data_IF_672848507319
#
_entry.id   IF_672848507319
#
_cell.length_a   1.000
_cell.length_b   1.000
_cell.length_c   1.000
_cell.angle_alpha   90.00
_cell.angle_beta   90.00
_cell.angle_gamma   90.00
#
_symmetry.space_group_name_H-M   'P 1'
#
loop_
_entity.id
_entity.type
_entity.pdbx_description
1 polymer ?
#
# COMPACT_ATOMS: atom_id res chain seq x y z
N UNK A 1 14.88 -5.68 17.34
CA UNK A 1 14.47 -5.04 18.12
C UNK A 1 13.55 -6.00 18.62
N UNK A 2 12.91 -6.19 19.80
CA UNK A 2 11.50 -7.10 19.92
C UNK A 2 10.14 -6.55 20.48
N UNK A 3 9.32 -6.60 19.62
CA UNK A 3 8.55 -5.83 19.39
C UNK A 3 7.59 -5.84 20.89
N UNK A 4 6.90 -4.95 21.26
CA UNK A 4 6.53 -4.91 22.50
C UNK A 4 5.10 -5.46 22.07
N UNK A 5 4.84 -7.01 23.45
CA UNK A 5 3.84 -7.60 23.09
C UNK A 5 2.33 -7.29 23.36
N UNK A 6 2.22 -5.98 24.05
CA UNK A 6 1.26 -5.56 24.32
C UNK A 6 0.14 -4.74 22.93
N UNK A 7 1.22 -4.70 21.75
CA UNK A 7 0.78 -3.99 20.53
C UNK A 7 -0.13 -5.55 19.83
N UNK A 8 0.72 -6.46 19.73
CA UNK A 8 0.20 -7.77 19.17
C UNK A 8 -1.04 -7.90 19.71
N UNK A 9 -1.72 -7.94 21.35
CA UNK A 9 -2.87 -8.11 21.50
C UNK A 9 -3.81 -7.59 20.98
N UNK A 10 -3.42 -5.79 20.45
CA UNK A 10 -4.12 -5.02 19.83
C UNK A 10 -4.29 -4.98 18.10
N UNK A 11 -3.24 -5.29 17.69
CA UNK A 11 -3.70 -5.51 16.34
C UNK A 11 -4.41 -6.96 15.81
N UNK A 12 -4.20 -7.68 16.95
CA UNK A 12 -5.09 -9.15 16.58
C UNK A 12 -6.87 -9.01 16.62
N UNK A 13 -7.31 -7.62 16.96
CA UNK A 13 -8.39 -7.34 16.44
C UNK A 13 -8.48 -7.77 15.07
N UNK A 14 -9.64 -8.62 14.54
CA UNK A 14 -9.49 -9.14 13.11
C UNK A 14 -10.12 -7.79 12.12
N UNK A 15 -9.45 -7.85 10.96
CA UNK A 15 -10.04 -7.23 10.00
C UNK A 15 -11.23 -7.23 9.96
N UNK A 16 -12.56 -5.84 10.18
CA UNK A 16 -14.03 -5.64 10.56
C UNK A 16 -14.34 -6.08 8.87
N UNK A 17 -15.12 -7.10 8.88
CA UNK A 17 -16.00 -7.41 7.28
C UNK A 17 -16.63 -5.86 7.39
N UNK A 18 -16.62 -5.50 6.16
CA UNK A 18 -17.06 -4.14 5.63
C UNK A 18 -18.69 -4.88 5.70
N UNK A 19 -19.76 -4.49 6.61
CA UNK A 19 -20.88 -4.69 7.01
C UNK A 19 -21.50 -3.90 8.61
N UNK A 20 -20.75 -4.03 9.62
CA UNK A 20 -21.31 -3.53 10.75
C UNK A 20 -21.18 -1.90 11.22
N UNK A 21 -21.98 -1.42 10.68
CA UNK A 21 -22.32 0.09 11.03
C UNK A 21 -23.45 0.02 12.08
N UNK A 22 -23.15 0.60 13.17
CA UNK A 22 -23.34 1.47 14.21
C UNK A 22 -23.61 2.92 13.82
N UNK A 23 -24.88 3.31 13.53
CA UNK A 23 -25.52 4.73 14.15
C UNK A 23 -26.77 4.99 13.39
N UNK A 24 -27.06 5.61 14.19
CA UNK A 24 -28.46 6.47 14.55
C UNK A 24 -29.10 7.41 13.38
N UNK A 25 -30.23 7.11 13.55
CA UNK A 25 -31.26 7.89 12.85
C UNK A 25 -31.15 9.00 13.07
N UNK A 26 -30.84 10.50 11.84
CA UNK A 26 -31.43 11.62 11.78
C UNK A 26 -31.33 12.50 10.11
N UNK A 27 -32.45 12.55 9.73
CA UNK A 27 -32.44 13.25 8.51
C UNK A 27 -31.15 14.61 7.78
N UNK A 28 -31.05 14.29 6.76
CA UNK A 28 -31.27 15.60 5.58
C UNK A 28 -30.70 14.94 4.20
N UNK A 29 -31.60 14.17 3.09
CA UNK A 29 -31.21 13.83 1.90
C UNK A 29 -31.36 14.55 1.06
N UNK A 30 -29.79 15.51 0.62
CA UNK A 30 -29.48 16.58 -0.37
C UNK A 30 -29.06 15.12 -1.56
N UNK A 31 -29.83 14.92 -2.55
CA UNK A 31 -29.42 13.94 -3.40
C UNK A 31 -28.13 14.75 -4.60
N UNK A 32 -27.10 13.94 -4.44
CA UNK A 32 -26.13 13.63 -5.28
C UNK A 32 -25.88 12.44 -5.76
N UNK A 33 -26.53 11.89 -6.71
CA UNK A 33 -25.92 10.77 -6.98
C UNK A 33 -24.63 10.30 -7.45
N UNK A 34 -23.45 10.01 -7.02
CA UNK A 34 -22.48 9.05 -7.23
C UNK A 34 -22.79 8.00 -7.02
N UNK A 35 -23.46 7.35 -8.47
CA UNK A 35 -23.48 5.72 -8.58
C UNK A 35 -21.71 5.26 -8.87
N UNK A 36 -20.97 5.42 -7.97
CA UNK A 36 -20.08 4.52 -7.89
C UNK A 36 -19.89 2.88 -8.05
N UNK A 37 -19.85 2.41 -8.86
CA UNK A 37 -20.48 1.31 -9.43
C UNK A 37 -19.84 0.23 -8.44
N UNK A 38 -19.73 -0.34 -7.53
CA UNK A 38 -18.75 -1.40 -7.22
C UNK A 38 -18.45 -2.27 -7.41
N UNK A 39 -17.34 -2.55 -8.07
CA UNK A 39 -16.55 -3.70 -8.17
C UNK A 39 -14.98 -3.87 -7.06
N UNK A 40 -15.64 -3.98 -5.85
CA UNK A 40 -14.68 -4.46 -4.89
C UNK A 40 -13.72 -5.87 -5.42
N UNK A 41 -12.56 -5.13 -6.31
CA UNK A 41 -11.80 -6.01 -6.70
C UNK A 41 -11.08 -6.21 -5.45
N UNK A 42 -11.22 -7.21 -4.78
CA UNK A 42 -10.53 -8.12 -4.05
C UNK A 42 -9.38 -8.67 -4.53
N UNK A 43 -8.79 -7.79 -5.44
CA UNK A 43 -7.53 -8.26 -6.33
C UNK A 43 -6.56 -9.00 -5.75
N UNK A 44 -7.19 -10.66 -5.68
CA UNK A 44 -6.24 -11.44 -4.85
C UNK A 44 -4.49 -11.48 -5.73
N UNK A 45 -3.93 -10.21 -4.98
CA UNK A 45 -2.01 -10.20 -5.79
C UNK A 45 -1.57 -11.56 -5.91
N UNK A 46 -1.28 -12.34 -6.57
CA UNK A 46 -0.72 -13.38 -6.39
C UNK A 46 0.80 -12.85 -7.02
N UNK A 47 2.01 -13.55 -6.43
CA UNK A 47 3.30 -13.30 -6.72
C UNK A 47 3.66 -13.90 -7.80
N UNK A 48 3.27 -15.08 -8.51
CA UNK A 48 3.37 -15.69 -9.27
C UNK A 48 2.48 -15.48 -11.03
N UNK A 49 1.40 -14.83 -10.19
CA UNK A 49 0.61 -14.56 -11.27
C UNK A 49 1.75 -13.52 -12.89
N UNK A 50 1.70 -14.40 -13.85
CA UNK A 50 2.01 -13.63 -15.16
C UNK A 50 0.86 -12.81 -15.68
N UNK A 51 1.07 -11.44 -15.76
CA UNK A 51 -0.09 -10.78 -16.35
C UNK A 51 0.91 -10.89 -17.82
N UNK A 52 -0.19 -10.78 -18.54
CA UNK A 52 -0.22 -10.85 -20.56
C UNK A 52 1.01 -9.76 -20.61
N UNK A 53 1.97 -9.93 -21.38
CA UNK A 53 2.80 -8.87 -22.04
C UNK A 53 2.86 -8.38 -23.61
N UNK A 54 1.56 -9.13 -24.06
CA UNK A 54 1.01 -8.35 -25.07
C UNK A 54 0.90 -6.52 -25.21
N UNK A 55 0.32 -6.79 -23.86
CA UNK A 55 -0.13 -4.88 -24.20
C UNK A 55 0.35 -4.51 -22.99
N UNK A 56 1.20 -4.87 -22.25
CA UNK A 56 2.28 -4.30 -21.05
C UNK A 56 3.29 -4.75 -21.14
N UNK A 57 4.48 -4.03 -22.36
CA UNK A 57 5.86 -3.77 -22.31
C UNK A 57 6.41 -3.54 -21.06
N UNK A 58 7.65 -4.25 -20.22
CA UNK A 58 7.81 -4.25 -19.48
C UNK A 58 9.24 -2.95 -18.95
N UNK A 59 9.71 -2.85 -18.11
CA UNK A 59 11.02 -1.16 -18.24
C UNK A 59 11.71 -1.78 -19.59
N UNK A 60 12.26 -0.19 -19.94
CA UNK A 60 12.78 -1.01 -21.27
C UNK A 60 14.52 -0.89 -20.84
N UNK A 61 15.01 -1.47 -21.57
CA UNK A 61 16.51 -2.30 -20.87
C UNK A 61 17.58 -0.93 -20.68
N UNK A 62 17.15 -0.08 -20.87
CA UNK A 62 18.35 1.28 -20.46
C UNK A 62 18.12 1.01 -18.83
N UNK A 63 16.32 1.19 -18.35
CA UNK A 63 16.16 1.04 -17.08
C UNK A 63 16.31 -0.18 -16.39
N UNK A 64 16.34 -1.01 -16.90
CA UNK A 64 17.21 -2.54 -16.49
C UNK A 64 18.24 -2.55 -16.15
N UNK A 65 19.27 -1.59 -16.99
CA UNK A 65 20.65 -1.60 -16.76
C UNK A 65 20.99 -0.59 -15.68
N UNK A 66 20.10 0.28 -15.74
CA UNK A 66 20.56 1.69 -14.90
C UNK A 66 20.07 0.94 -13.46
N UNK A 67 18.78 -0.03 -13.15
CA UNK A 67 18.86 -0.56 -11.35
C UNK A 67 19.92 -1.79 -11.13
N UNK A 68 20.51 -2.33 -12.22
CA UNK A 68 21.94 -3.52 -12.24
C UNK A 68 22.89 -2.78 -12.03
N UNK A 69 23.23 -1.28 -12.58
CA UNK A 69 24.18 -0.45 -12.20
C UNK A 69 24.46 -0.36 -10.84
N UNK A 70 25.26 -0.97 -9.78
CA UNK A 70 26.02 -0.16 -8.12
C UNK A 70 26.45 1.58 -8.57
N UNK A 71 26.30 2.00 -7.34
CA UNK A 71 26.60 3.59 -7.55
C UNK A 71 28.62 3.41 -7.52
N UNK A 72 29.04 2.40 -7.12
CA UNK A 72 30.36 2.22 -7.77
C UNK A 72 30.74 1.83 -8.24
N UNK A 73 30.00 1.30 -9.54
CA UNK A 73 30.13 0.77 -10.59
C UNK A 73 31.47 1.52 -11.61
N UNK A 74 31.42 2.85 -11.79
CA UNK A 74 32.34 3.74 -12.47
C UNK A 74 31.28 3.98 -13.67
N UNK A 75 29.80 4.21 -13.99
CA UNK A 75 29.06 4.42 -15.16
C UNK A 75 28.41 5.87 -14.70
N UNK A 76 28.39 6.07 -15.95
CA UNK A 76 27.48 7.42 -16.35
C UNK A 76 25.85 7.32 -15.53
N UNK A 77 25.63 5.98 -15.03
CA UNK A 77 24.00 5.75 -15.11
C UNK A 77 24.77 4.54 -13.51
N UNK A 78 23.39 4.82 -12.62
CA UNK A 78 23.53 4.16 -11.80
C UNK A 78 21.93 3.95 -11.00
N UNK A 79 22.10 3.32 -9.94
CA UNK A 79 20.91 2.77 -9.36
C UNK A 79 20.29 3.72 -8.14
N UNK A 80 20.83 4.67 -7.48
CA UNK A 80 20.56 5.73 -6.38
C UNK A 80 19.48 6.79 -6.69
N UNK A 81 19.07 6.96 -7.95
CA UNK A 81 17.65 7.42 -7.61
C UNK A 81 16.29 6.65 -7.92
N UNK A 82 16.91 5.19 -8.47
CA UNK A 82 15.59 4.23 -8.30
C UNK A 82 15.47 3.92 -6.56
N UNK A 83 16.78 3.50 -6.26
CA UNK A 83 16.19 3.07 -4.73
C UNK A 83 16.04 4.47 -3.80
N UNK A 84 16.54 5.57 -3.99
CA UNK A 84 15.27 6.29 -3.88
C UNK A 84 14.38 6.68 -3.84
N UNK A 85 13.49 6.85 -4.96
CA UNK A 85 11.98 6.08 -5.50
C UNK A 85 11.57 5.02 -4.69
N UNK A 86 12.25 4.24 -4.79
CA UNK A 86 11.45 2.77 -4.19
C UNK A 86 11.25 3.26 -2.93
N UNK A 87 12.31 3.54 -1.89
CA UNK A 87 11.84 3.79 -0.43
C UNK A 87 10.90 4.64 0.04
N UNK A 88 11.07 5.36 -0.77
CA UNK A 88 9.72 6.90 -0.79
C UNK A 88 8.55 5.80 -1.09
N UNK A 89 8.00 5.31 -2.36
CA UNK A 89 7.42 4.57 -2.43
C UNK A 89 6.66 3.40 -1.34
N UNK A 90 7.67 2.60 -0.93
CA UNK A 90 7.34 1.36 0.31
C UNK A 90 6.45 2.21 1.25
N UNK A 91 7.40 3.04 1.48
CA UNK A 91 7.10 3.83 2.75
C UNK A 91 5.67 4.52 2.64
N UNK A 92 5.41 4.99 1.75
CA UNK A 92 4.09 5.47 1.43
C UNK A 92 3.24 4.61 1.28
N UNK A 93 3.48 3.35 0.46
CA UNK A 93 2.55 2.03 0.78
C UNK A 93 1.86 1.45 1.79
N UNK A 94 2.89 1.34 2.67
CA UNK A 94 3.06 0.52 4.10
C UNK A 94 2.13 1.75 5.19
N UNK A 95 2.54 3.23 5.21
CA UNK A 95 1.69 4.14 5.61
C UNK A 95 0.15 4.12 6.06
N UNK A 96 0.01 4.40 3.96
CA UNK A 96 -1.37 4.69 3.59
C UNK A 96 -2.28 3.15 4.19
N UNK A 97 -1.48 2.06 3.97
CA UNK A 97 -2.24 0.72 4.49
C UNK A 97 -2.33 0.33 5.78
N UNK A 98 -1.50 0.88 6.85
CA UNK A 98 -1.50 0.90 7.63
C UNK A 98 -2.47 1.90 8.32
N UNK A 99 -2.51 3.03 8.04
CA UNK A 99 -3.39 3.96 8.30
C UNK A 99 -5.39 3.56 8.24
N UNK A 100 -5.55 3.00 6.67
CA UNK A 100 -6.64 2.77 6.05
C UNK A 100 -7.05 1.40 6.99
N UNK A 101 -6.31 0.71 7.60
CA UNK A 101 -6.19 -0.83 8.03
C UNK A 101 -7.11 -0.83 9.30
N UNK A 102 -6.34 0.70 10.36
CA UNK A 102 -6.27 0.57 11.54
C UNK A 102 -6.71 1.68 11.66
N UNK A 103 -8.28 2.54 11.68
CA UNK A 103 -8.39 3.48 12.04
C UNK A 103 -9.17 3.65 12.99
N UNK A 104 -8.83 2.98 13.92
CA UNK A 104 -9.13 3.29 15.62
C UNK A 104 -7.76 3.24 16.44
N UNK A 105 -6.43 2.96 15.84
CA UNK A 105 -5.04 2.91 16.22
C UNK A 105 -4.91 4.12 15.87
N UNK A 106 -4.38 5.20 17.43
CA UNK A 106 -3.69 6.68 17.51
C UNK A 106 -1.89 6.37 16.48
N UNK A 107 -2.28 7.41 15.60
CA UNK A 107 -0.62 7.50 14.94
C UNK A 107 0.59 7.15 15.11
N UNK A 108 0.48 7.56 16.80
CA UNK A 108 2.01 7.57 17.36
C UNK A 108 2.23 6.42 17.67
N UNK A 109 1.34 5.11 17.50
CA UNK A 109 1.38 3.73 17.54
C UNK A 109 1.80 3.25 15.88
N UNK A 110 0.98 3.59 15.02
CA UNK A 110 1.29 3.38 13.40
C UNK A 110 2.18 3.61 13.13
N UNK A 111 3.04 5.01 14.17
CA UNK A 111 4.18 5.37 13.73
C UNK A 111 5.82 4.37 13.81
N UNK A 112 5.46 2.96 14.89
CA UNK A 112 6.08 2.21 15.11
C UNK A 112 6.24 0.74 14.26
N UNK A 113 5.20 0.86 13.29
CA UNK A 113 4.84 -0.33 12.50
C UNK A 113 5.64 0.18 11.09
N UNK A 114 5.81 1.39 10.70
CA UNK A 114 6.03 2.07 9.22
C UNK A 114 7.98 1.80 9.23
#
# INVERSE_FOLDING_TARGET
YRMPSDLLTEVAVHPMSPGDSALDSDSDTTSDIWSDNGKEENGDFSFDAQPDLEQHPGPSPSLLLQALTMSNANDGINLERLETIGDSFLKYAITTYLYCAYEAVHEGKLSHLR
#
